data_IF_855897705162
#
_entry.id   IF_855897705162
#
_cell.length_a   1.000
_cell.length_b   1.000
_cell.length_c   1.000
_cell.angle_alpha   90.00
_cell.angle_beta   90.00
_cell.angle_gamma   90.00
#
_symmetry.space_group_name_H-M   'P 1'
#
loop_
_entity.id
_entity.type
_entity.pdbx_description
1 polymer ?
#
# COMPACT_ATOMS: atom_id res chain seq x y z
N UNK A 1 -6.75 44.55 -24.25
CA UNK A 1 -6.59 42.96 -24.94
C UNK A 1 -7.65 42.32 -24.16
N UNK A 2 -9.31 41.71 -24.82
CA UNK A 2 -10.10 41.17 -24.30
C UNK A 2 -10.16 40.07 -24.91
N UNK A 3 -9.62 39.52 -23.16
CA UNK A 3 -9.39 37.52 -23.66
C UNK A 3 -10.72 37.38 -23.68
N UNK A 4 -10.89 36.38 -24.84
CA UNK A 4 -12.47 35.51 -24.89
C UNK A 4 -12.88 35.21 -24.01
N UNK A 5 -14.28 35.45 -24.02
CA UNK A 5 -14.89 34.24 -22.58
C UNK A 5 -15.15 33.05 -22.81
N UNK A 6 -14.87 32.67 -24.15
CA UNK A 6 -14.66 30.95 -24.36
C UNK A 6 -13.18 30.34 -23.88
N UNK A 7 -12.87 31.02 -23.65
CA UNK A 7 -11.31 30.41 -23.25
C UNK A 7 -11.13 30.14 -21.50
N UNK A 8 -11.53 31.21 -20.75
CA UNK A 8 -12.07 31.35 -19.47
C UNK A 8 -12.72 30.03 -19.08
N UNK A 9 -14.20 29.78 -19.61
CA UNK A 9 -15.08 28.96 -19.66
C UNK A 9 -14.54 27.52 -19.57
N UNK A 10 -13.14 27.75 -20.95
CA UNK A 10 -12.32 26.08 -21.03
C UNK A 10 -11.35 25.58 -19.86
N UNK A 11 -11.29 26.52 -19.82
CA UNK A 11 -10.26 27.05 -18.01
C UNK A 11 -10.55 26.14 -16.85
N UNK A 12 -11.46 26.98 -16.94
CA UNK A 12 -12.38 26.66 -15.42
C UNK A 12 -13.52 25.25 -15.35
N UNK A 13 -13.83 24.90 -16.68
CA UNK A 13 -14.18 23.13 -16.64
C UNK A 13 -13.02 22.31 -16.46
N UNK A 14 -11.58 22.72 -16.78
CA UNK A 14 -10.42 21.74 -16.94
C UNK A 14 -10.16 21.28 -15.01
N UNK A 15 -9.65 22.86 -14.78
CA UNK A 15 -9.82 22.76 -13.08
C UNK A 15 -10.98 22.16 -12.31
N UNK A 16 -12.18 22.56 -12.44
CA UNK A 16 -13.60 22.00 -11.81
C UNK A 16 -13.46 19.94 -12.16
N UNK A 17 -12.66 19.73 -13.82
CA UNK A 17 -12.57 18.18 -13.13
C UNK A 17 -11.77 17.49 -12.58
N UNK A 18 -10.13 18.11 -12.51
CA UNK A 18 -9.23 18.07 -11.74
C UNK A 18 -9.90 18.00 -10.50
N UNK A 19 -10.58 19.16 -10.20
CA UNK A 19 -11.29 19.11 -8.23
C UNK A 19 -12.31 17.36 -8.01
N UNK A 20 -12.86 17.33 -8.75
CA UNK A 20 -13.89 16.36 -8.91
C UNK A 20 -13.14 14.87 -8.49
N UNK A 21 -11.79 15.10 -9.92
CA UNK A 21 -11.01 13.75 -9.44
C UNK A 21 -10.97 13.34 -8.60
N UNK A 22 -9.79 14.40 -8.11
CA UNK A 22 -9.40 14.38 -6.35
C UNK A 22 -10.35 14.55 -5.01
N UNK A 23 -11.86 14.91 -5.05
CA UNK A 23 -12.28 14.70 -4.33
C UNK A 23 -12.65 13.28 -4.54
N UNK A 24 -13.18 12.16 -5.93
CA UNK A 24 -13.20 11.14 -5.73
C UNK A 24 -12.42 10.11 -5.40
N UNK A 25 -11.09 10.60 -5.48
CA UNK A 25 -9.85 9.90 -5.34
C UNK A 25 -9.85 10.33 -3.57
N UNK A 26 -10.17 10.83 -2.58
CA UNK A 26 -10.49 11.20 -1.20
C UNK A 26 -11.27 10.26 -0.61
N UNK A 27 -12.40 10.63 -1.26
CA UNK A 27 -13.81 9.60 -0.66
C UNK A 27 -13.57 7.95 -1.14
N UNK A 28 -13.11 7.66 -2.15
CA UNK A 28 -12.82 6.42 -2.22
C UNK A 28 -11.24 5.56 -1.67
N UNK A 29 -10.89 6.45 -1.65
CA UNK A 29 -9.73 5.79 -0.36
C UNK A 29 -10.30 5.61 0.75
N UNK A 30 -10.64 6.63 1.09
CA UNK A 30 -11.97 6.18 2.90
C UNK A 30 -12.07 5.26 2.49
N UNK A 31 -13.25 4.84 1.82
CA UNK A 31 -14.34 3.77 1.71
C UNK A 31 -13.16 2.56 1.30
N UNK A 32 -12.08 2.78 0.61
CA UNK A 32 -11.19 1.57 0.78
C UNK A 32 -10.20 1.01 2.43
N UNK A 33 -10.13 2.27 3.02
CA UNK A 33 -9.40 2.46 3.91
C UNK A 33 -10.44 1.58 4.78
N UNK A 34 -11.71 2.09 5.64
CA UNK A 34 -13.02 1.42 5.91
C UNK A 34 -13.36 -0.10 5.99
N UNK A 35 -13.29 -0.22 4.30
CA UNK A 35 -13.55 -2.02 3.94
C UNK A 35 -12.18 -2.77 4.77
N UNK A 36 -10.90 -1.92 4.14
CA UNK A 36 -9.89 -3.11 4.97
C UNK A 36 -10.04 -3.01 6.26
N UNK A 37 -10.21 -1.99 6.96
CA UNK A 37 -9.97 -2.10 8.50
C UNK A 37 -11.42 -3.24 9.00
N UNK A 38 -12.48 -3.07 8.21
CA UNK A 38 -13.40 -4.22 9.17
C UNK A 38 -13.45 -5.42 8.14
N UNK A 39 -12.67 -5.69 7.05
CA UNK A 39 -12.42 -6.80 6.72
C UNK A 39 -11.48 -7.18 7.71
N UNK A 40 -10.13 -7.10 8.20
CA UNK A 40 -9.45 -6.98 9.16
C UNK A 40 -10.13 -7.39 10.46
N UNK A 41 -10.79 -6.55 11.09
CA UNK A 41 -11.89 -6.61 12.48
C UNK A 41 -12.69 -8.10 12.35
N UNK A 42 -12.95 -8.85 10.98
CA UNK A 42 -13.52 -9.58 10.89
C UNK A 42 -12.92 -11.19 10.83
N UNK A 43 -11.56 -10.90 10.36
CA UNK A 43 -10.47 -11.95 10.30
C UNK A 43 -10.13 -12.01 11.94
N UNK A 44 -9.86 -11.17 12.63
CA UNK A 44 -9.72 -11.02 13.90
C UNK A 44 -10.78 -12.10 15.16
N UNK A 45 -12.03 -11.04 14.66
CA UNK A 45 -12.95 -11.91 15.26
C UNK A 45 -12.98 -13.29 15.31
N UNK A 46 -13.19 -14.07 14.29
CA UNK A 46 -12.79 -15.10 13.39
C UNK A 46 -12.12 -16.14 14.46
N UNK A 47 -10.49 -15.75 14.15
CA UNK A 47 -9.79 -16.30 14.62
C UNK A 47 -9.50 -16.37 16.29
N UNK A 48 -9.77 -15.56 16.95
CA UNK A 48 -10.15 -15.50 17.63
C UNK A 48 -11.51 -16.65 18.68
N UNK A 49 -12.41 -16.75 17.75
CA UNK A 49 -13.24 -18.08 18.00
C UNK A 49 -12.85 -19.28 17.56
N UNK A 50 -12.35 -19.33 16.39
CA UNK A 50 -11.43 -20.35 16.00
C UNK A 50 -9.89 -20.71 15.82
N UNK A 51 -9.04 -20.63 16.52
CA UNK A 51 -7.68 -20.64 16.36
C UNK A 51 -7.10 -21.52 15.20
N UNK A 52 -7.83 -22.10 15.37
CA UNK A 52 -7.06 -23.46 13.66
C UNK A 52 -7.79 -23.60 12.26
N UNK A 53 -8.81 -21.97 12.26
CA UNK A 53 -9.72 -21.24 11.07
C UNK A 53 -8.77 -20.90 10.22
N UNK A 54 -7.72 -20.17 10.53
CA UNK A 54 -6.43 -19.75 9.62
C UNK A 54 -5.81 -20.43 8.50
N UNK A 55 -5.51 -22.07 8.77
CA UNK A 55 -4.92 -23.18 8.58
C UNK A 55 -5.54 -23.63 7.33
N UNK A 56 -7.21 -23.25 6.92
CA UNK A 56 -7.81 -23.48 5.53
C UNK A 56 -8.35 -22.23 5.21
N UNK A 57 -8.85 -21.01 5.83
CA UNK A 57 -9.30 -19.83 5.23
C UNK A 57 -8.21 -19.33 4.84
N UNK A 58 -6.94 -18.94 5.22
CA UNK A 58 -5.75 -18.40 4.24
C UNK A 58 -5.52 -18.98 3.46
N UNK A 59 -5.19 -20.60 3.22
CA UNK A 59 -4.77 -21.08 2.15
C UNK A 59 -5.45 -20.73 0.73
N UNK A 60 -7.29 -20.83 1.47
CA UNK A 60 -8.08 -20.98 0.10
C UNK A 60 -8.29 -19.64 -0.55
N UNK A 61 -7.84 -18.48 0.75
CA UNK A 61 -8.18 -17.16 0.30
C UNK A 61 -6.84 -16.80 -0.94
N UNK A 62 -5.80 -16.86 -0.10
CA UNK A 62 -4.61 -17.10 -1.31
C UNK A 62 -4.61 -17.60 -2.73
N UNK A 63 -5.16 -18.83 -2.63
CA UNK A 63 -5.53 -19.42 -4.22
C UNK A 63 -6.44 -18.60 -4.96
N UNK A 64 -7.95 -18.53 -4.04
CA UNK A 64 -8.73 -17.55 -4.97
C UNK A 64 -8.22 -15.98 -5.12
N UNK A 65 -7.73 -15.33 -3.98
CA UNK A 65 -6.82 -14.18 -4.55
C UNK A 65 -6.08 -14.07 -5.92
N UNK A 66 -5.28 -15.15 -6.34
CA UNK A 66 -4.13 -15.06 -7.17
C UNK A 66 -4.83 -15.82 -8.45
N UNK A 67 -6.15 -16.45 -8.41
CA UNK A 67 -6.90 -16.67 -9.63
C UNK A 67 -7.42 -15.55 -10.39
N UNK A 68 -8.29 -15.23 -9.54
CA UNK A 68 -9.12 -14.07 -9.67
C UNK A 68 -7.83 -13.07 -10.38
N UNK A 69 -6.61 -12.54 -9.66
CA UNK A 69 -5.95 -11.57 -9.62
C UNK A 69 -5.15 -12.55 -11.66
N UNK A 70 -4.87 -13.55 -11.77
CA UNK A 70 -4.39 -14.03 -12.66
C UNK A 70 -5.70 -14.14 -14.18
N UNK A 71 -6.68 -15.05 -13.43
CA UNK A 71 -7.62 -14.83 -14.76
C UNK A 71 -8.70 -13.73 -15.21
N UNK A 72 -9.45 -13.38 -13.80
CA UNK A 72 -10.50 -12.75 -14.05
C UNK A 72 -9.83 -11.05 -14.46
N UNK A 73 -9.32 -10.26 -13.22
CA UNK A 73 -8.61 -9.14 -13.25
C UNK A 73 -7.03 -9.19 -13.59
N UNK A 74 -6.68 -9.42 -14.90
CA UNK A 74 -5.10 -9.64 -14.58
C UNK A 74 -4.27 -8.32 -14.54
N UNK A 75 -2.97 -7.57 -13.93
CA UNK A 75 -2.84 -6.71 -13.94
C UNK A 75 -3.31 -5.85 -12.18
N UNK A 76 -4.18 -7.07 -11.72
CA UNK A 76 -4.22 -6.47 -9.86
C UNK A 76 -3.53 -7.15 -8.97
N UNK A 77 -2.04 -8.15 -9.41
CA UNK A 77 -1.27 -8.56 -8.71
C UNK A 77 -0.48 -7.66 -8.16
N UNK A 78 0.33 -8.33 -7.15
CA UNK A 78 1.13 -7.05 -6.29
C UNK A 78 0.73 -5.72 -5.79
N UNK A 79 1.35 -4.92 -5.00
CA UNK A 79 0.97 -3.38 -4.23
C UNK A 79 0.15 -2.49 -4.79
N UNK A 80 0.77 -2.52 -6.46
CA UNK A 80 -0.35 -1.93 -7.49
C UNK A 80 0.66 -0.14 -7.58
N UNK A 81 1.96 0.27 -6.83
CA UNK A 81 2.71 1.05 -7.16
C UNK A 81 3.55 1.06 -8.40
N UNK A 82 4.07 -0.25 -8.79
CA UNK A 82 4.93 -0.53 -9.93
C UNK A 82 3.71 -0.66 -11.28
N UNK A 83 2.66 -1.13 -11.34
CA UNK A 83 1.79 -0.55 -12.34
C UNK A 83 0.96 0.52 -12.63
N UNK A 84 0.96 1.55 -11.67
CA UNK A 84 1.10 3.16 -11.49
C UNK A 84 1.99 3.79 -12.10
N UNK A 85 3.51 3.30 -11.88
CA UNK A 85 4.69 3.90 -12.48
C UNK A 85 4.86 3.48 -14.00
N UNK A 86 4.53 1.70 -14.35
CA UNK A 86 4.58 1.56 -15.46
C UNK A 86 3.28 1.89 -16.31
N UNK A 87 2.37 1.97 -15.73
CA UNK A 87 1.30 3.39 -16.84
C UNK A 87 1.14 4.33 -17.21
N UNK A 88 2.00 5.04 -16.31
CA UNK A 88 2.73 6.38 -16.59
C UNK A 88 3.89 6.50 -17.81
N UNK A 89 4.68 5.53 -18.01
CA UNK A 89 5.70 5.00 -18.78
C UNK A 89 5.63 4.59 -20.02
N UNK A 90 4.63 4.07 -20.18
CA UNK A 90 3.69 3.29 -21.58
C UNK A 90 3.15 4.43 -22.26
N UNK A 91 3.20 4.17 -23.55
CA UNK A 91 2.27 5.08 -24.19
C UNK A 91 1.05 5.22 -24.14
N UNK A 92 -0.18 5.94 -24.93
CA UNK A 92 -1.43 5.90 -24.73
C UNK A 92 -1.66 4.10 -25.29
N UNK A 93 -2.62 3.89 -24.98
CA UNK A 93 -3.02 2.86 -25.76
C UNK A 93 -3.92 1.21 -24.77
N UNK A 94 -4.13 0.61 -25.51
CA UNK A 94 -4.68 -0.87 -25.00
C UNK A 94 -3.92 -1.34 -23.09
N UNK A 95 -2.68 -1.23 -23.33
CA UNK A 95 -1.56 -1.84 -22.31
C UNK A 95 -2.19 -0.73 -20.77
N UNK A 96 -1.52 0.45 -21.21
CA UNK A 96 -2.21 1.55 -20.14
C UNK A 96 -3.86 0.83 -19.22
N UNK A 97 -5.27 1.24 -20.35
CA UNK A 97 -5.61 0.68 -20.24
C UNK A 97 -6.00 -0.20 -19.16
N UNK A 98 -5.46 -1.49 -19.72
CA UNK A 98 -5.30 -2.85 -18.44
C UNK A 98 -4.87 -2.47 -17.29
N UNK A 99 -4.02 -1.63 -17.14
CA UNK A 99 -3.15 -1.94 -15.76
C UNK A 99 -4.35 -0.32 -15.13
N UNK A 100 -5.02 0.91 -15.68
CA UNK A 100 -5.46 1.34 -14.79
C UNK A 100 -6.82 1.99 -15.78
N UNK A 101 -8.08 1.10 -14.87
CA UNK A 101 -9.50 1.06 -15.34
C UNK A 101 -9.99 1.00 -14.13
N UNK A 102 -11.49 1.42 -14.80
CA UNK A 102 -12.79 1.08 -13.21
C UNK A 102 -12.90 0.06 -12.52
N UNK A 103 -12.71 -1.20 -13.95
CA UNK A 103 -12.53 -2.78 -13.62
C UNK A 103 -11.75 -3.01 -12.94
N UNK A 104 -10.05 -2.21 -12.74
CA UNK A 104 -8.97 -2.93 -11.95
C UNK A 104 -9.36 -1.95 -10.69
N UNK A 105 -9.47 -0.35 -10.43
CA UNK A 105 -10.28 -0.18 -9.11
C UNK A 105 -11.16 -1.38 -8.35
N UNK A 106 -12.21 -1.54 -8.73
CA UNK A 106 -12.70 -2.49 -8.25
C UNK A 106 -12.20 -4.43 -7.93
N UNK A 107 -11.16 -4.57 -9.08
CA UNK A 107 -10.69 -5.84 -8.81
C UNK A 107 -9.74 -5.48 -7.86
N UNK A 108 -8.97 -4.37 -7.30
CA UNK A 108 -8.39 -3.61 -6.44
C UNK A 108 -8.71 -4.08 -4.96
N UNK A 109 -9.78 -2.83 -5.28
CA UNK A 109 -9.89 -2.82 -3.90
C UNK A 109 -10.63 -3.84 -3.00
N UNK A 110 -11.86 -4.62 -4.27
CA UNK A 110 -12.11 -5.86 -3.95
C UNK A 110 -10.92 -7.50 -2.94
N UNK A 111 -9.98 -7.44 -3.93
CA UNK A 111 -9.27 -8.37 -4.19
C UNK A 111 -8.30 -8.26 -2.62
N UNK A 112 -8.05 -7.23 -2.72
CA UNK A 112 -7.48 -6.27 -1.38
C UNK A 112 -8.01 -6.99 0.08
N UNK A 113 -9.37 -6.56 0.49
CA UNK A 113 -10.31 -6.65 1.35
C UNK A 113 -10.24 -8.24 1.69
N UNK A 114 -10.68 -9.26 0.39
CA UNK A 114 -10.39 -10.30 0.63
C UNK A 114 -9.19 -10.98 1.29
N UNK A 115 -8.13 -10.54 0.01
CA UNK A 115 -6.68 -10.71 0.91
C UNK A 115 -6.91 -10.47 2.49
N UNK A 116 -7.62 -9.21 2.96
CA UNK A 116 -7.40 -8.69 4.56
C UNK A 116 -8.29 -9.97 5.43
N UNK A 117 -9.27 -10.21 4.52
CA UNK A 117 -10.67 -11.16 5.37
C UNK A 117 -9.95 -12.22 5.06
N UNK A 118 -8.67 -12.95 5.22
CA UNK A 118 -8.26 -14.05 4.54
C UNK A 118 -7.04 -14.40 5.63
N UNK A 119 -6.51 -13.20 6.64
CA UNK A 119 -5.32 -13.04 7.28
C UNK A 119 -4.04 -13.04 6.54
N UNK A 120 -4.57 -12.14 5.00
CA UNK A 120 -3.01 -12.10 4.50
C UNK A 120 -2.38 -10.59 5.14
N UNK A 121 -0.98 -11.25 5.05
CA UNK A 121 -0.23 -10.29 5.94
C UNK A 121 0.23 -8.71 4.74
N UNK A 122 -0.93 -7.62 4.67
CA UNK A 122 -0.33 -6.81 3.35
C UNK A 122 -0.96 -5.46 3.97
N UNK A 123 -1.03 -4.28 3.18
CA UNK A 123 -1.49 -3.19 3.53
C UNK A 123 -2.40 -2.29 2.02
N UNK A 124 -3.08 -1.06 2.44
CA UNK A 124 -3.88 -1.04 1.48
C UNK A 124 -3.23 0.13 0.82
N UNK A 125 -2.18 0.35 1.28
CA UNK A 125 -1.57 2.07 0.96
C UNK A 125 -1.48 2.01 -0.79
N UNK A 126 -0.56 0.83 -1.12
CA UNK A 126 -0.36 0.59 -2.54
C UNK A 126 -0.98 0.47 -3.44
N UNK A 127 -2.27 -0.67 -3.05
CA UNK A 127 -3.62 -0.76 -3.82
C UNK A 127 -3.68 1.03 -3.96
N UNK A 128 -4.16 1.73 -3.07
CA UNK A 128 -4.52 2.94 -3.49
C UNK A 128 -4.09 3.69 -4.17
N UNK A 129 -2.82 3.73 -4.51
CA UNK A 129 -2.33 4.32 -5.56
C UNK A 129 -2.23 4.00 -6.87
N UNK A 130 -2.67 2.88 -6.86
CA UNK A 130 -2.85 2.33 -8.94
C UNK A 130 -4.79 2.98 -8.66
N UNK A 131 -5.52 2.95 -7.67
CA UNK A 131 -6.91 3.55 -7.78
C UNK A 131 -6.54 4.41 -8.15
N UNK A 132 -6.17 5.29 -7.16
CA UNK A 132 -6.41 7.11 -7.41
C UNK A 132 -5.42 7.57 -8.81
N UNK A 133 -4.93 6.40 -9.23
CA UNK A 133 -4.11 6.80 -10.87
C UNK A 133 -5.07 6.43 -11.76
N UNK A 134 -6.20 5.17 -11.48
CA UNK A 134 -7.14 5.14 -12.44
C UNK A 134 -8.23 5.78 -12.72
N UNK A 135 -8.68 6.48 -11.25
CA UNK A 135 -9.58 7.35 -11.06
C UNK A 135 -9.80 8.86 -12.10
N UNK A 136 -8.23 9.00 -11.38
CA UNK A 136 -7.91 10.23 -12.67
C UNK A 136 -7.54 10.46 -13.94
N UNK A 137 -7.14 9.21 -14.43
CA UNK A 137 -6.74 8.81 -15.58
C UNK A 137 -8.29 8.75 -16.31
N UNK A 138 -9.60 8.12 -15.57
CA UNK A 138 -10.60 7.98 -16.02
C UNK A 138 -11.31 9.66 -16.33
N UNK A 139 -11.26 10.35 -15.47
CA UNK A 139 -11.03 11.60 -15.35
C UNK A 139 -10.80 12.43 -16.24
N UNK A 140 -9.63 12.40 -17.01
CA UNK A 140 -8.71 12.56 -17.82
C UNK A 140 -9.11 12.53 -19.66
N UNK A 141 -9.72 11.06 -19.47
CA UNK A 141 -10.38 10.65 -20.58
C UNK A 141 -11.54 11.32 -21.04
N UNK A 142 -12.43 11.20 -20.31
CA UNK A 142 -14.05 11.88 -19.79
C UNK A 142 -14.26 13.44 -20.57
N UNK A 143 -12.66 13.98 -20.30
CA UNK A 143 -12.96 15.39 -20.27
C UNK A 143 -12.06 15.56 -21.47
N UNK A 144 -11.06 14.81 -22.02
CA UNK A 144 -10.42 14.96 -23.56
C UNK A 144 -9.14 16.03 -23.41
N UNK A 145 -8.71 15.54 -21.63
CA UNK A 145 -7.14 15.99 -20.84
C UNK A 145 -6.17 15.17 -21.64
N UNK A 146 -4.74 16.19 -22.31
CA UNK A 146 -4.16 15.69 -23.08
C UNK A 146 -2.74 15.36 -22.21
N UNK A 147 -2.65 15.90 -20.70
CA UNK A 147 -2.23 15.36 -19.95
C UNK A 147 -2.44 14.05 -18.90
N UNK A 148 -1.98 12.57 -19.52
CA UNK A 148 -2.60 12.08 -18.73
C UNK A 148 -1.13 11.33 -18.18
N UNK A 149 -0.32 11.73 -18.15
CA UNK A 149 0.94 11.09 -17.04
C UNK A 149 0.94 12.02 -15.98
N UNK A 150 0.77 13.23 -15.99
CA UNK A 150 0.76 14.29 -15.07
C UNK A 150 -0.65 13.87 -14.00
N UNK A 151 -1.59 13.51 -14.49
CA UNK A 151 -2.83 12.85 -13.95
C UNK A 151 -2.84 11.63 -13.32
N UNK A 152 -2.25 10.52 -13.63
CA UNK A 152 -1.74 9.26 -13.05
C UNK A 152 -0.57 9.90 -12.04
N UNK A 153 0.05 10.78 -12.19
CA UNK A 153 0.93 11.16 -10.90
C UNK A 153 0.41 11.75 -9.75
N UNK A 154 -0.78 12.57 -10.66
CA UNK A 154 -1.54 13.67 -8.98
C UNK A 154 -2.20 12.46 -8.80
N UNK A 155 -2.79 11.65 -9.21
CA UNK A 155 -3.73 10.40 -8.97
C UNK A 155 -2.95 9.74 -7.82
N UNK A 156 -2.26 9.52 -8.55
CA UNK A 156 -1.22 8.12 -7.15
C UNK A 156 -0.75 9.18 -6.13
N UNK A 157 -0.52 10.75 -5.68
CA UNK A 157 -0.04 11.18 -5.12
C UNK A 157 -1.38 11.80 -3.87
N UNK A 158 -2.38 11.59 -4.66
CA UNK A 158 -3.67 12.02 -3.98
C UNK A 158 -4.16 10.60 -3.03
N UNK A 159 -3.84 9.51 -3.44
CA UNK A 159 -4.14 8.03 -3.03
C UNK A 159 -3.63 7.91 -1.74
N UNK A 160 -2.42 8.24 -1.74
CA UNK A 160 -1.10 8.07 -0.74
C UNK A 160 -1.52 9.67 0.21
N UNK A 161 -1.45 10.63 0.10
CA UNK A 161 -2.26 11.68 1.28
C UNK A 161 -3.41 11.18 1.45
N UNK A 162 -4.42 10.26 0.86
CA UNK A 162 -6.03 9.91 1.24
C UNK A 162 -5.33 8.67 2.26
N UNK A 163 -4.71 8.25 2.26
CA UNK A 163 -4.53 6.90 3.03
C UNK A 163 -3.78 7.02 4.42
N UNK A 164 -2.86 7.96 4.34
CA UNK A 164 -2.18 8.40 5.17
C UNK A 164 -2.78 9.73 6.09
N UNK A 165 -3.78 10.10 5.59
CA UNK A 165 -4.49 11.20 6.37
C UNK A 165 -3.49 12.02 6.25
N UNK A 166 -2.49 12.42 5.45
CA UNK A 166 -1.15 13.28 5.20
C UNK A 166 -0.90 13.98 3.73
N UNK A 167 -1.26 15.37 3.81
CA UNK A 167 -1.08 15.65 2.51
C UNK A 167 0.32 15.90 2.18
N UNK A 168 1.15 16.16 2.68
CA UNK A 168 2.40 16.51 2.51
C UNK A 168 3.12 14.88 2.34
N UNK A 169 2.94 14.13 3.12
CA UNK A 169 3.64 12.82 2.79
C UNK A 169 3.47 12.36 1.05
N UNK A 170 1.51 13.06 0.58
CA UNK A 170 1.42 12.70 -0.92
C UNK A 170 1.96 13.49 -1.83
N UNK A 171 2.76 14.49 -1.28
CA UNK A 171 3.85 15.35 -2.29
C UNK A 171 5.14 14.89 -1.87
N UNK A 172 5.27 14.51 -1.49
CA UNK A 172 6.90 13.53 -0.92
C UNK A 172 6.76 12.89 -2.06
N UNK A 173 5.85 11.28 -2.25
CA UNK A 173 5.65 10.48 -2.49
C UNK A 173 5.57 10.26 -4.15
N UNK A 174 5.21 11.46 -4.78
CA UNK A 174 5.26 12.35 -5.75
C UNK A 174 6.13 12.23 -6.75
N UNK A 175 6.95 13.33 -5.44
CA UNK A 175 8.30 13.54 -6.14
C UNK A 175 9.33 12.37 -6.41
N UNK A 176 9.50 11.78 -4.67
CA UNK A 176 10.68 10.30 -5.09
C UNK A 176 10.20 9.19 -5.35
N UNK A 177 9.22 8.88 -5.01
CA UNK A 177 8.98 7.37 -5.82
C UNK A 177 8.11 7.57 -7.03
N UNK A 178 7.23 8.35 -7.52
CA UNK A 178 6.93 8.46 -8.63
C UNK A 178 7.08 9.25 -9.91
N UNK A 179 8.10 10.28 -9.92
CA UNK A 179 8.50 11.74 -10.54
C UNK A 179 9.65 11.14 -11.14
N UNK A 180 10.94 10.26 -10.08
CA UNK A 180 12.38 10.75 -10.22
C UNK A 180 12.91 11.78 -11.10
N UNK A 181 11.94 13.10 -10.91
CA UNK A 181 12.78 13.97 -11.41
C UNK A 181 11.85 15.63 -10.89
N UNK A 182 12.75 16.51 -10.88
CA UNK A 182 12.27 17.97 -10.32
C UNK A 182 11.41 18.70 -11.06
N UNK A 183 11.39 18.64 -12.36
CA UNK A 183 10.43 19.42 -13.19
C UNK A 183 9.11 19.11 -13.10
N UNK A 184 8.54 17.89 -12.72
CA UNK A 184 7.23 17.73 -12.19
C UNK A 184 6.85 18.43 -11.25
N UNK A 185 8.01 18.70 -9.83
CA UNK A 185 7.21 19.22 -8.55
C UNK A 185 6.48 20.37 -8.62
N UNK A 186 6.76 20.93 -9.64
CA UNK A 186 6.04 22.89 -9.34
C UNK A 186 4.61 22.52 -10.17
N UNK A 187 4.19 21.70 -10.74
CA UNK A 187 2.95 21.44 -11.23
C UNK A 187 2.18 21.57 -10.14
N UNK A 188 1.01 22.72 -10.30
CA UNK A 188 0.00 23.32 -9.38
C UNK A 188 -0.44 22.12 -9.37
N UNK A 189 -1.48 21.74 -10.37
CA UNK A 189 -2.25 20.67 -10.51
C UNK A 189 -2.00 19.46 -9.68
N UNK A 190 -0.83 18.77 -10.02
CA UNK A 190 -0.13 17.71 -8.60
C UNK A 190 -0.28 18.01 -7.32
N UNK A 191 0.38 19.48 -7.15
CA UNK A 191 0.26 19.66 -5.90
C UNK A 191 -1.49 20.19 -5.19
N UNK A 192 -2.56 20.38 -5.98
CA UNK A 192 -3.81 20.95 -5.33
C UNK A 192 -4.48 19.72 -5.58
N UNK A 193 -3.86 18.42 -6.32
CA UNK A 193 -4.78 17.32 -6.68
C UNK A 193 -4.63 16.26 -4.98
N UNK A 194 -3.59 16.86 -4.95
CA UNK A 194 -3.08 15.41 -3.47
C UNK A 194 -3.52 16.68 -2.31
N UNK A 195 -3.46 17.92 -2.39
CA UNK A 195 -4.11 18.66 -0.62
C UNK A 195 -5.38 18.20 -1.12
N UNK A 196 -6.30 18.31 -1.97
CA UNK A 196 -8.16 18.11 -1.79
C UNK A 196 -7.48 16.42 -1.56
N UNK A 197 -7.34 15.89 -1.66
CA UNK A 197 -7.34 14.21 -1.34
C UNK A 197 -6.93 14.20 -0.30
N UNK A 198 -6.31 14.73 -0.10
CA UNK A 198 -5.45 14.58 1.78
C UNK A 198 -6.89 15.33 2.52
N UNK A 199 -7.47 16.80 1.93
CA UNK A 199 -8.68 17.15 2.95
C UNK A 199 -9.35 16.55 2.74
N UNK A 200 -10.04 15.80 1.75
CA UNK A 200 -11.04 14.78 2.44
C UNK A 200 -10.94 13.94 3.12
N UNK A 201 -10.05 13.13 3.22
CA UNK A 201 -9.63 12.40 4.03
C UNK A 201 -9.96 13.05 5.21
N UNK A 202 -9.27 13.88 5.88
CA UNK A 202 -9.25 14.96 6.84
C UNK A 202 -10.69 15.37 7.07
N UNK A 203 -11.53 15.79 5.87
CA UNK A 203 -12.82 16.10 6.79
C UNK A 203 -13.63 14.65 6.57
N UNK A 204 -13.49 13.57 6.25
CA UNK A 204 -14.41 12.35 6.52
C UNK A 204 -13.94 11.47 7.64
N UNK A 205 -12.69 11.56 7.83
CA UNK A 205 -12.21 10.69 8.93
C UNK A 205 -11.63 11.34 10.35
N UNK A 206 -12.12 12.92 10.52
CA UNK A 206 -10.95 13.68 11.22
C UNK A 206 -9.87 13.52 11.36
N UNK A 207 -9.02 14.72 12.32
CA UNK A 207 -7.33 15.13 12.16
C UNK A 207 -7.18 13.71 13.07
N UNK A 208 -6.39 13.19 12.50
CA UNK A 208 -5.97 11.86 13.56
C UNK A 208 -4.54 11.55 12.51
N UNK A 209 -3.43 11.08 13.92
CA UNK A 209 -2.16 10.57 13.33
C UNK A 209 -2.03 9.20 13.52
N UNK A 210 -1.91 9.09 11.52
CA UNK A 210 -1.86 7.93 11.24
C UNK A 210 -1.15 6.49 12.35
N UNK A 211 0.19 6.77 12.63
CA UNK A 211 1.00 5.96 12.97
C UNK A 211 0.96 6.84 14.99
N UNK A 212 0.20 7.38 15.62
CA UNK A 212 -0.03 7.92 16.70
C UNK A 212 0.81 9.14 16.94
N UNK A 213 1.42 9.44 18.25
CA UNK A 213 1.95 10.64 18.36
C UNK A 213 3.44 10.54 19.51
N UNK A 214 4.78 10.47 19.04
CA UNK A 214 5.64 10.84 20.48
C UNK A 214 6.32 11.74 20.99
N UNK A 215 6.30 11.83 22.33
CA UNK A 215 7.08 12.74 22.84
C UNK A 215 9.04 12.23 22.85
N UNK A 216 9.08 11.65 22.40
CA UNK A 216 10.50 11.17 22.77
C UNK A 216 11.48 11.64 21.66
N UNK A 217 12.37 12.60 22.38
CA UNK A 217 13.70 13.25 22.04
C UNK A 217 14.70 12.61 22.10
N UNK A 218 15.51 12.61 21.36
CA UNK A 218 17.24 12.29 21.37
C UNK A 218 17.73 13.18 21.57
N UNK A 219 18.33 12.19 23.27
CA UNK A 219 19.31 13.00 23.87
C UNK A 219 20.39 12.63 23.86
N UNK A 220 21.69 13.35 23.58
CA UNK A 220 23.28 13.53 24.18
C UNK A 220 23.68 12.37 22.24
N UNK A 221 24.73 11.90 22.80
CA UNK A 221 25.61 11.25 21.73
C UNK A 221 25.06 9.68 21.21
N UNK A 222 24.59 9.02 22.20
CA UNK A 222 24.48 7.91 22.09
C UNK A 222 23.19 7.72 21.63
N UNK A 223 22.09 8.41 21.71
CA UNK A 223 21.01 8.72 21.09
C UNK A 223 21.35 8.84 19.81
N UNK A 224 21.86 9.67 19.15
CA UNK A 224 22.64 9.85 17.80
C UNK A 224 23.23 8.54 16.96
N UNK A 225 23.66 8.04 18.21
CA UNK A 225 24.63 6.64 17.51
C UNK A 225 23.37 5.49 17.23
N UNK A 226 22.14 5.51 18.10
CA UNK A 226 21.33 4.90 17.66
C UNK A 226 20.40 4.90 16.39
N UNK A 227 20.43 5.98 15.94
CA UNK A 227 19.83 6.60 14.78
C UNK A 227 20.38 6.19 13.75
N UNK A 228 21.62 5.95 13.80
CA UNK A 228 22.55 5.40 12.69
C UNK A 228 22.75 4.21 12.85
N UNK A 229 22.60 3.17 13.84
CA UNK A 229 22.51 1.88 13.96
C UNK A 229 21.02 1.24 13.19
N UNK A 230 20.05 2.00 13.68
CA UNK A 230 18.67 1.85 13.19
C UNK A 230 18.21 1.80 11.74
N UNK A 231 19.04 3.10 11.37
CA UNK A 231 18.63 3.42 10.12
C UNK A 231 19.73 2.59 9.43
N UNK A 232 21.14 1.98 9.61
CA UNK A 232 22.09 1.03 8.98
C UNK A 232 21.35 -0.51 8.89
N UNK A 233 20.75 -0.82 9.75
CA UNK A 233 20.02 -2.06 10.30
C UNK A 233 18.44 -1.92 9.52
N UNK A 234 17.84 -0.95 9.47
CA UNK A 234 16.61 -0.85 8.21
C UNK A 234 17.00 -1.17 7.17
N UNK A 235 18.08 -0.44 6.65
CA UNK A 235 18.39 0.00 5.47
C UNK A 235 18.95 -1.80 4.91
N UNK A 236 19.55 -2.74 5.41
CA UNK A 236 20.25 -3.73 5.30
C UNK A 236 18.78 -4.85 5.14
N UNK A 237 18.20 -4.77 5.93
CA UNK A 237 16.85 -5.69 6.21
C UNK A 237 16.04 -5.15 4.82
N UNK A 238 15.34 -3.76 4.16
CA UNK A 238 15.07 -3.69 3.23
C UNK A 238 15.40 -3.96 2.27
N UNK A 239 17.13 -3.99 2.04
CA UNK A 239 17.95 -4.44 0.72
C UNK A 239 17.90 -6.37 0.98
N UNK A 240 17.90 -6.68 1.82
CA UNK A 240 17.63 -8.16 1.83
C UNK A 240 15.95 -8.28 1.05
N UNK A 241 15.24 -7.98 2.30
CA UNK A 241 13.87 -7.68 1.68
C UNK A 241 13.37 -7.79 0.35
N UNK A 242 14.38 -6.83 -0.53
CA UNK A 242 13.98 -6.66 -1.91
C UNK A 242 14.46 -7.79 -2.38
N UNK A 243 15.71 -7.92 -2.08
CA UNK A 243 16.47 -9.08 -3.10
C UNK A 243 15.81 -10.69 -2.76
N UNK A 244 15.06 -10.85 -1.59
CA UNK A 244 14.80 -12.18 -1.41
C UNK A 244 13.46 -12.05 -2.50
N UNK A 245 12.40 -10.97 -2.36
CA UNK A 245 11.05 -10.79 -3.33
C UNK A 245 11.49 -10.91 -4.55
N UNK A 246 12.59 -10.77 -4.97
CA UNK A 246 12.98 -10.66 -6.30
C UNK A 246 13.38 -11.93 -6.41
N UNK A 247 14.38 -12.67 -6.04
CA UNK A 247 14.78 -14.16 -6.29
C UNK A 247 13.52 -15.11 -6.23
N UNK A 248 12.95 -15.26 -5.03
CA UNK A 248 11.72 -15.67 -4.80
C UNK A 248 11.10 -15.26 -5.99
N UNK A 249 10.51 -14.45 -5.97
CA UNK A 249 10.16 -14.19 -7.58
C UNK A 249 10.09 -14.96 -8.64
N UNK A 250 10.79 -14.89 -9.21
CA UNK A 250 11.61 -14.97 -10.47
C UNK A 250 11.68 -16.45 -10.43
N UNK A 251 12.38 -17.50 -9.31
CA UNK A 251 12.03 -18.78 -8.49
C UNK A 251 10.38 -19.13 -9.17
N UNK A 252 9.03 -18.65 -8.32
CA UNK A 252 7.98 -18.92 -8.69
C UNK A 252 7.54 -18.81 -9.73
N UNK A 253 7.73 -17.95 -10.63
CA UNK A 253 7.17 -17.77 -11.89
C UNK A 253 7.86 -19.23 -12.52
N UNK A 254 9.41 -19.56 -12.66
CA UNK A 254 9.56 -20.12 -13.60
C UNK A 254 9.36 -21.89 -13.23
N UNK A 255 8.92 -22.21 -11.63
CA UNK A 255 8.26 -23.25 -10.86
C UNK A 255 6.89 -22.68 -11.65
N UNK A 256 6.10 -22.31 -11.74
CA UNK A 256 4.71 -22.02 -11.78
C UNK A 256 4.24 -22.11 -13.38
N UNK A 257 5.51 -21.85 -14.21
CA UNK A 257 5.23 -22.19 -15.72
C UNK A 257 5.21 -23.73 -16.26
N UNK A 258 5.96 -24.52 -15.76
CA UNK A 258 6.02 -25.96 -15.96
C UNK A 258 4.20 -26.35 -16.18
N UNK A 259 3.74 -26.00 -14.87
CA UNK A 259 2.33 -26.49 -14.76
C UNK A 259 1.15 -25.43 -14.45
N UNK A 260 0.83 -24.39 -15.55
CA UNK A 260 0.56 -23.44 -14.97
C UNK A 260 -1.31 -23.07 -14.61
N UNK A 261 -1.63 -24.54 -14.20
CA UNK A 261 -3.22 -25.25 -14.13
C UNK A 261 -2.84 -25.21 -12.55
N UNK A 262 -2.00 -26.32 -12.24
CA UNK A 262 -1.85 -26.79 -10.73
C UNK A 262 -0.99 -25.98 -10.27
N UNK A 263 0.21 -25.81 -10.79
CA UNK A 263 1.02 -24.56 -9.80
C UNK A 263 0.85 -23.23 -9.41
N UNK A 264 -0.09 -22.88 -10.56
CA UNK A 264 -1.01 -21.65 -10.13
C UNK A 264 -1.64 -21.12 -8.95
N UNK A 265 -2.20 -22.42 -8.79
CA UNK A 265 -3.14 -22.24 -7.21
C UNK A 265 -2.52 -22.86 -6.29
N UNK A 266 -1.44 -24.16 -6.54
CA UNK A 266 -0.75 -24.68 -5.48
C UNK A 266 0.27 -23.87 -4.13
N UNK A 267 0.86 -22.68 -5.90
CA UNK A 267 1.85 -21.56 -4.87
C UNK A 267 1.52 -21.05 -3.96
N UNK A 268 0.56 -20.24 -4.32
CA UNK A 268 -0.62 -19.30 -3.35
C UNK A 268 -0.48 -20.11 -2.36
N UNK A 269 -1.61 -21.13 -2.39
CA UNK A 269 -1.79 -21.61 -1.16
C UNK A 269 -1.21 -22.29 -0.19
N UNK A 270 -0.11 -22.64 -0.87
CA UNK A 270 1.52 -23.16 0.05
C UNK A 270 1.33 -21.40 0.94
N UNK A 271 2.05 -20.90 -0.22
CA UNK A 271 2.36 -19.38 0.62
C UNK A 271 1.08 -19.18 1.59
N UNK A 272 -0.12 -19.43 1.48
CA UNK A 272 -1.40 -18.82 3.14
C UNK A 272 -0.97 -20.07 3.80
N UNK A 273 -0.90 -20.86 3.59
CA UNK A 273 -0.65 -22.01 4.67
C UNK A 273 0.14 -21.65 5.27
N UNK A 274 1.68 -21.39 4.93
CA UNK A 274 3.08 -20.59 5.63
C UNK A 274 2.40 -19.29 6.40
N UNK A 275 1.57 -18.60 6.02
CA UNK A 275 1.55 -17.49 6.66
C UNK A 275 0.27 -17.80 7.72
N UNK A 276 -0.14 -18.89 7.48
CA UNK A 276 -1.27 -19.12 8.46
C UNK A 276 -0.61 -19.87 9.54
N UNK A 277 0.40 -20.60 9.36
CA UNK A 277 1.77 -21.55 10.81
C UNK A 277 1.88 -20.04 11.24
N UNK A 278 2.55 -19.57 10.42
CA UNK A 278 3.88 -18.14 10.89
C UNK A 278 2.13 -17.27 12.44
N UNK A 279 1.08 -16.98 11.70
CA UNK A 279 0.47 -16.45 12.04
C UNK A 279 0.01 -16.64 13.67
N UNK A 280 -0.38 -18.31 13.16
CA UNK A 280 -0.57 -18.73 14.69
C UNK A 280 0.77 -19.02 15.59
N UNK A 281 1.61 -19.49 14.92
CA UNK A 281 2.64 -19.34 16.10
C UNK A 281 2.92 -18.18 16.83
N UNK A 282 2.86 -16.83 16.48
CA UNK A 282 2.91 -15.48 16.49
C UNK A 282 1.67 -14.69 16.89
N UNK A 283 0.53 -15.75 17.49
CA UNK A 283 -0.97 -15.64 18.44
C UNK A 283 -1.71 -14.46 17.44
N UNK A 284 -1.75 -13.94 16.27
CA UNK A 284 -2.03 -13.13 15.44
C UNK A 284 -1.67 -12.38 14.95
N UNK A 285 -0.08 -11.92 15.46
CA UNK A 285 0.45 -10.89 15.59
C UNK A 285 1.01 -10.59 13.64
N UNK A 286 1.49 -11.95 13.25
CA UNK A 286 2.01 -11.42 12.05
C UNK A 286 0.45 -10.89 10.67
N UNK A 287 -0.42 -11.66 11.25
CA UNK A 287 -1.52 -10.99 10.10
C UNK A 287 -1.70 -10.02 9.88
N UNK A 288 -2.57 -9.58 8.57
CA UNK A 288 -3.53 -8.44 8.64
C UNK A 288 -2.09 -7.24 7.96
N UNK A 289 -2.38 -5.75 8.33
CA UNK A 289 -1.89 -4.78 8.19
C UNK A 289 -0.14 -4.30 8.82
N UNK A 290 -0.69 -5.52 10.20
CA UNK A 290 0.51 -4.90 11.61
C UNK A 290 0.55 -3.04 12.31
N UNK A 291 -0.91 -2.54 11.25
CA UNK A 291 -0.76 -1.10 11.98
C UNK A 291 -1.22 -0.97 13.41
N UNK A 292 -1.76 -1.36 13.93
CA UNK A 292 -2.09 -1.32 15.55
C UNK A 292 -0.79 -1.51 16.06
N UNK A 293 -0.10 -2.60 16.08
CA UNK A 293 1.59 -3.15 16.60
C UNK A 293 2.17 -1.48 16.19
N UNK A 294 2.21 -1.44 15.08
CA UNK A 294 3.23 0.10 15.08
C UNK A 294 3.04 1.33 15.35
N UNK A 295 1.51 1.23 15.49
CA UNK A 295 1.14 2.44 16.12
C UNK A 295 1.74 2.19 17.95
N UNK A 296 1.26 1.32 18.51
CA UNK A 296 1.35 1.13 20.30
C UNK A 296 3.32 1.34 19.98
N UNK A 297 3.71 0.62 18.95
CA UNK A 297 5.28 0.93 19.38
C UNK A 297 5.94 2.37 18.85
N UNK A 298 5.14 3.12 18.51
CA UNK A 298 5.30 4.60 18.30
C UNK A 298 4.99 5.12 19.38
N UNK A 299 3.69 5.11 19.93
CA UNK A 299 3.14 5.21 21.80
C UNK A 299 4.13 4.41 22.85
N UNK A 300 5.02 4.16 22.44
CA UNK A 300 5.99 3.69 23.57
C UNK A 300 5.53 1.94 24.11
N UNK A 301 4.39 1.64 23.42
CA UNK A 301 3.95 0.20 23.82
C UNK A 301 5.03 -0.43 23.21
N UNK A 302 5.85 -1.52 24.00
CA UNK A 302 6.85 -2.76 23.58
C UNK A 302 6.70 -3.53 23.03
N UNK A 303 6.43 -4.02 21.76
CA UNK A 303 5.46 -5.54 20.58
C UNK A 303 6.53 -6.34 21.59
N UNK A 304 5.79 -7.60 21.13
CA UNK A 304 6.63 -8.96 21.53
C UNK A 304 7.75 -9.05 20.56
N UNK A 305 9.02 -9.49 20.86
CA UNK A 305 10.12 -9.85 20.19
C UNK A 305 10.46 -10.39 18.65
N UNK A 306 8.96 -11.54 18.70
CA UNK A 306 9.03 -12.03 17.43
C UNK A 306 8.14 -11.70 16.48
N UNK A 307 7.69 -10.54 17.05
CA UNK A 307 6.85 -9.93 15.52
C UNK A 307 7.52 -9.44 14.44
N UNK A 308 8.50 -8.65 14.59
CA UNK A 308 9.42 -8.35 13.76
C UNK A 308 9.75 -9.43 12.64
N UNK A 309 10.45 -10.23 13.12
CA UNK A 309 10.52 -11.68 12.05
C UNK A 309 9.65 -12.33 11.45
N UNK A 310 8.46 -12.51 12.57
CA UNK A 310 6.92 -13.42 12.07
C UNK A 310 6.46 -11.95 10.64
N UNK A 311 7.00 -10.76 11.31
CA UNK A 311 5.59 -10.25 9.95
C UNK A 311 6.57 -9.71 8.65
N UNK A 312 7.82 -9.60 8.98
CA UNK A 312 8.87 -9.96 7.84
C UNK A 312 8.82 -11.27 6.91
N UNK A 313 8.67 -12.32 7.59
CA UNK A 313 8.69 -13.57 6.98
C UNK A 313 7.12 -13.54 5.93
N UNK A 314 5.99 -13.03 7.04
CA UNK A 314 4.66 -13.29 6.11
C UNK A 314 4.41 -12.24 5.50
N UNK A 315 4.75 -11.48 5.41
CA UNK A 315 4.89 -9.96 4.08
C UNK A 315 5.74 -10.55 3.31
N UNK A 316 6.70 -11.37 3.03
CA UNK A 316 7.66 -11.68 2.36
C UNK A 316 7.11 -12.52 1.23
N UNK A 317 6.76 -13.78 2.28
CA UNK A 317 5.66 -14.81 1.48
C UNK A 317 4.39 -14.40 0.86
N UNK A 318 3.43 -13.49 1.74
CA UNK A 318 2.57 -12.59 0.82
C UNK A 318 2.85 -12.06 -0.48
N UNK A 319 3.80 -11.30 -0.23
CA UNK A 319 4.66 -10.73 -1.55
C UNK A 319 5.07 -11.74 -3.00
N UNK A 320 5.21 -12.54 -2.73
CA UNK A 320 5.87 -13.36 -3.85
C UNK A 320 4.61 -14.27 -4.09
N UNK A 321 3.54 -14.17 -3.06
CA UNK A 321 2.36 -14.95 -3.65
C UNK A 321 1.68 -14.76 -4.87
N UNK A 322 1.96 -13.12 -5.16
CA UNK A 322 0.50 -13.32 -6.41
C UNK A 322 -0.29 -12.49 -5.94
N UNK A 323 -0.57 -12.13 -4.90
CA UNK A 323 -2.09 -11.94 -4.40
C UNK A 323 -2.01 -10.11 -4.51
N UNK A 324 -3.06 -9.98 -4.66
CA UNK A 324 -3.56 -8.03 -4.76
C UNK A 324 -2.85 -7.87 -3.39
N UNK A 325 -2.29 -6.39 -3.12
CA UNK A 325 -1.92 -5.81 -1.67
C UNK A 325 -1.27 -5.27 -1.78
N UNK A 326 -0.93 -3.98 -1.20
CA UNK A 326 0.41 -3.81 -0.33
C UNK A 326 1.58 -3.98 0.82
N UNK A 327 2.91 -3.81 0.49
CA UNK A 327 3.68 -4.04 1.26
C UNK A 327 4.38 -2.89 2.55
N UNK A 328 3.76 -1.85 1.84
CA UNK A 328 4.60 -0.51 2.53
C UNK A 328 3.50 -0.67 4.52
N UNK A 329 2.38 -0.46 4.94
CA UNK A 329 2.32 -0.88 5.97
C UNK A 329 2.49 -1.67 7.02
N UNK A 330 2.51 -3.11 6.35
CA UNK A 330 3.64 -3.96 7.24
C UNK A 330 5.06 -4.23 6.66
N UNK A 331 5.55 -3.46 6.01
CA UNK A 331 7.31 -3.19 6.01
C UNK A 331 7.06 -2.22 7.46
N UNK A 332 6.32 -0.79 7.39
CA UNK A 332 6.77 0.03 8.44
C UNK A 332 6.89 -0.47 9.60
N UNK A 333 5.62 -1.28 9.92
CA UNK A 333 5.36 -2.42 11.24
C UNK A 333 6.45 -3.04 11.24
N UNK A 334 7.24 -3.27 10.72
CA UNK A 334 8.81 -4.34 10.87
C UNK A 334 9.80 -3.51 11.37
N UNK A 335 9.52 -2.21 10.42
CA UNK A 335 10.80 -1.45 11.03
C UNK A 335 10.26 -0.67 12.37
N UNK A 336 9.58 -0.10 12.84
CA UNK A 336 8.64 0.33 14.33
C UNK A 336 9.47 -0.41 15.08
N UNK A 337 9.01 -1.72 14.89
CA UNK A 337 9.57 -2.96 16.27
C UNK A 337 10.78 -3.04 16.36
N UNK A 338 11.48 -3.40 15.38
CA UNK A 338 12.81 -3.60 15.36
C UNK A 338 13.61 -2.30 16.21
N UNK A 339 13.01 -1.38 15.91
CA UNK A 339 13.92 -0.23 16.65
C UNK A 339 13.41 -0.28 17.71
N UNK A 340 11.94 -0.67 18.42
CA UNK A 340 11.94 -0.46 19.84
C UNK A 340 12.49 -1.55 20.37
N UNK A 341 13.12 -3.01 20.05
CA UNK A 341 13.48 -3.73 20.57
C UNK A 341 15.32 -2.98 20.69
N UNK A 342 15.84 -2.57 19.55
CA UNK A 342 17.17 -2.08 19.32
C UNK A 342 17.62 -0.98 20.71
N UNK A 343 16.76 0.29 21.37
CA UNK A 343 16.85 0.85 21.97
C UNK A 343 16.14 0.14 23.65
N UNK A 344 15.51 -0.56 23.55
CA UNK A 344 14.68 -1.66 25.00
C UNK A 344 16.42 -2.25 25.43
N UNK A 345 17.01 -2.56 24.67
CA UNK A 345 18.88 -2.96 25.11
C UNK A 345 19.71 -1.70 25.71
N UNK A 346 19.60 -0.94 25.62
CA UNK A 346 20.51 0.22 25.95
C UNK A 346 19.93 0.78 27.43
N UNK A 347 18.81 0.97 27.67
CA UNK A 347 18.56 1.27 29.22
C UNK A 347 18.43 -0.10 29.98
N UNK A 348 19.76 -1.32 29.28
CA UNK A 348 19.66 -2.22 30.29
C UNK A 348 20.90 -2.40 30.47
N UNK A 349 21.59 -1.51 29.98
CA UNK A 349 23.56 -1.43 29.79
C UNK A 349 23.57 0.34 30.60
N UNK A 350 22.68 1.09 31.03
CA UNK A 350 22.45 1.99 32.09
C UNK A 350 22.33 1.71 33.39
#
# INVERSE_FOLDING_TARGET
>A
MRRLPHLAGRFWRRRAAFWGGALLVGAVSVLFAQAADGAEHLFFHYDSRFWLAPLLVTPLGYAFCAWAAARVFPGSQGSGIPQAIAAREIPRGMARRRLLSVRMCFAKIGLTVVALMCGASVGREGPTVQVGAAIMLQVARLRGLQNERGLILAGSAAGIAAAFNAPLAGVVFAIEEMSRSFEVKTNGIVLTTVIIGGLVSLGLTGNYTYFGTSNAAIQGLGGWGMVVLCGSAGGLLGGLFSRLMMDIGLWAKSWIAVNRRVRGLAYPAMCGLLVAILGILSQGDSFGTGYATAKAAVEGITPHWYFWPAKFLATLITAVSGIPGGIFAPSLSVGAVSYTHLRAHETVLD
#
